data_IF_547409090626
#
_entry.id   IF_547409090626
#
_cell.length_a   1.000
_cell.length_b   1.000
_cell.length_c   1.000
_cell.angle_alpha   90.00
_cell.angle_beta   90.00
_cell.angle_gamma   90.00
#
_symmetry.space_group_name_H-M   'P 1'
#
loop_
_entity.id
_entity.type
_entity.pdbx_description
1 polymer ?
#
# COMPACT_ATOMS: atom_id res chain seq x y z
N UNK A 1 12.33 -2.22 -12.10
CA UNK A 1 12.92 -3.16 -10.59
C UNK A 1 11.68 -4.75 -10.59
N UNK A 2 10.42 -4.73 -11.20
CA UNK A 2 9.99 -5.94 -11.01
C UNK A 2 10.51 -7.17 -12.28
N UNK A 3 11.16 -6.48 -13.56
CA UNK A 3 11.43 -7.31 -14.52
C UNK A 3 13.49 -7.52 -13.88
N UNK A 4 13.45 -6.98 -13.11
CA UNK A 4 15.26 -7.61 -12.61
C UNK A 4 15.10 -8.60 -11.00
N UNK A 5 13.73 -8.46 -10.70
CA UNK A 5 13.36 -9.84 -9.70
C UNK A 5 12.86 -10.77 -10.12
N UNK A 6 12.09 -10.84 -10.81
CA UNK A 6 11.21 -11.82 -11.73
C UNK A 6 10.94 -11.37 -12.99
N UNK A 7 12.13 -11.55 -13.98
CA UNK A 7 12.22 -11.64 -15.79
C UNK A 7 11.31 -12.15 -16.44
N UNK A 8 10.85 -13.66 -15.80
CA UNK A 8 9.91 -14.38 -16.44
C UNK A 8 8.80 -14.25 -15.93
N UNK A 9 7.98 -13.65 -14.94
CA UNK A 9 6.90 -13.26 -14.52
C UNK A 9 5.70 -13.24 -15.48
N UNK A 10 5.00 -14.42 -15.29
CA UNK A 10 3.97 -14.20 -16.29
C UNK A 10 2.97 -13.11 -16.26
N UNK A 11 3.01 -12.29 -17.46
CA UNK A 11 2.02 -10.93 -17.63
C UNK A 11 3.31 -10.04 -17.11
N UNK A 12 4.15 -10.23 -17.19
CA UNK A 12 4.83 -9.12 -16.50
C UNK A 12 4.73 -8.07 -15.98
N UNK A 13 4.83 -7.22 -15.66
CA UNK A 13 4.29 -5.83 -15.11
C UNK A 13 2.78 -6.16 -14.58
N UNK A 14 1.65 -6.47 -15.55
CA UNK A 14 0.56 -7.13 -14.73
C UNK A 14 0.71 -8.63 -14.67
N UNK A 15 1.29 -8.83 -14.03
CA UNK A 15 0.93 -10.30 -13.33
C UNK A 15 0.34 -9.76 -11.70
N UNK A 16 -0.51 -10.55 -11.40
CA UNK A 16 -1.45 -10.53 -10.47
C UNK A 16 -0.74 -10.30 -8.88
N UNK A 17 0.80 -11.07 -8.72
CA UNK A 17 1.21 -10.43 -7.55
C UNK A 17 2.03 -9.18 -7.65
N UNK A 18 1.76 -8.58 -8.38
CA UNK A 18 2.30 -6.99 -9.14
C UNK A 18 0.91 -6.17 -8.65
N UNK A 19 0.18 -6.49 -9.51
CA UNK A 19 -1.00 -5.51 -10.14
C UNK A 19 -2.26 -6.25 -9.38
N UNK A 20 -2.81 -5.65 -8.67
CA UNK A 20 -3.77 -6.33 -8.01
C UNK A 20 -5.32 -6.20 -8.76
N UNK A 21 -5.37 -5.29 -9.59
CA UNK A 21 -6.31 -5.51 -11.15
C UNK A 21 -6.13 -6.14 -12.08
N UNK A 22 -5.09 -6.85 -12.42
CA UNK A 22 -4.77 -7.87 -13.39
C UNK A 22 -5.74 -8.61 -13.87
N UNK A 23 -5.70 -9.31 -15.22
CA UNK A 23 -6.81 -9.60 -15.62
C UNK A 23 -6.94 -10.82 -15.07
N UNK A 24 -6.35 -12.01 -14.74
CA UNK A 24 -6.37 -13.04 -13.93
C UNK A 24 -6.13 -12.72 -12.28
N UNK A 25 -6.35 -11.95 -11.88
CA UNK A 25 -6.25 -11.18 -10.39
C UNK A 25 -7.47 -11.78 -9.60
N UNK A 26 -7.41 -11.91 -7.82
CA UNK A 26 -8.14 -12.38 -7.55
C UNK A 26 -9.19 -11.52 -7.04
N UNK A 27 -10.58 -11.04 -7.02
CA UNK A 27 -11.30 -10.04 -7.08
C UNK A 27 -10.90 -9.40 -5.56
N UNK A 28 -10.73 -8.26 -4.91
CA UNK A 28 -10.35 -7.31 -4.24
C UNK A 28 -11.72 -7.22 -3.11
N UNK A 29 -12.79 -7.74 -3.40
CA UNK A 29 -13.74 -7.91 -2.31
C UNK A 29 -13.71 -9.55 -1.70
N UNK A 30 -12.71 -10.23 -2.37
CA UNK A 30 -12.17 -11.53 -1.14
C UNK A 30 -10.96 -11.23 -0.30
N UNK A 31 -10.43 -10.23 -0.15
CA UNK A 31 -9.93 -10.01 0.82
C UNK A 31 -10.26 -10.63 2.25
N UNK A 32 -9.18 -11.10 2.79
CA UNK A 32 -9.30 -12.34 3.31
C UNK A 32 -9.37 -11.34 5.69
N UNK A 33 -9.23 -10.11 5.28
CA UNK A 33 -8.94 -9.06 6.80
C UNK A 33 -10.66 -8.06 6.38
N UNK A 34 -10.38 -7.77 7.88
CA UNK A 34 -11.94 -7.05 8.40
C UNK A 34 -11.36 -5.63 8.37
N UNK A 35 -10.10 -5.41 8.35
CA UNK A 35 -9.60 -3.78 8.27
C UNK A 35 -7.92 -3.72 7.35
N UNK A 36 -7.83 -2.82 6.64
CA UNK A 36 -6.92 -2.44 5.52
C UNK A 36 -6.25 -1.01 5.83
N UNK A 37 -4.73 -0.98 6.01
CA UNK A 37 -4.48 0.37 6.33
C UNK A 37 -3.17 1.06 5.25
N UNK A 38 -3.48 1.31 4.78
CA UNK A 38 -2.01 2.67 3.55
C UNK A 38 -1.97 3.41 3.87
N UNK A 39 -0.16 3.00 4.10
CA UNK A 39 0.22 4.71 4.85
C UNK A 39 1.24 4.64 3.36
N UNK A 40 1.10 5.89 3.04
CA UNK A 40 1.90 6.59 1.91
C UNK A 40 2.84 8.17 2.54
N UNK A 41 3.80 8.01 1.54
CA UNK A 41 4.97 9.36 1.95
C UNK A 41 4.67 10.63 0.75
N UNK A 42 3.91 11.39 0.96
CA UNK A 42 3.95 12.60 -0.06
C UNK A 42 4.84 12.89 -1.02
N UNK A 43 5.88 12.49 -0.51
CA UNK A 43 6.94 12.98 -1.69
C UNK A 43 7.76 11.38 -2.66
N UNK A 44 6.69 10.79 -1.97
CA UNK A 44 7.40 9.31 -3.21
C UNK A 44 6.25 9.24 -4.05
N UNK A 45 6.64 9.97 -5.56
CA UNK A 45 6.10 10.02 -6.70
C UNK A 45 5.32 8.57 -7.19
N UNK A 46 5.97 8.23 -7.59
CA UNK A 46 5.93 6.67 -8.04
C UNK A 46 5.09 5.18 -7.16
N UNK A 47 5.46 5.29 -5.77
CA UNK A 47 5.21 4.31 -5.11
C UNK A 47 3.73 5.17 -3.74
N UNK A 48 3.89 6.00 -3.49
CA UNK A 48 2.97 6.78 -2.77
C UNK A 48 1.85 6.67 -3.91
N UNK A 49 1.75 7.32 -5.00
CA UNK A 49 0.30 7.80 -6.07
C UNK A 49 -0.18 5.76 -6.33
N UNK A 50 0.78 5.05 -6.33
CA UNK A 50 0.35 3.46 -6.17
C UNK A 50 -0.71 3.27 -4.96
N UNK A 51 0.10 3.48 -3.85
CA UNK A 51 -0.38 3.34 -2.54
C UNK A 51 -2.11 3.94 -2.64
N UNK A 52 -2.35 5.16 -3.07
CA UNK A 52 -3.80 6.09 -2.96
C UNK A 52 -4.70 4.85 -4.20
N UNK A 53 -3.96 4.71 -5.06
CA UNK A 53 -4.81 4.15 -6.51
C UNK A 53 -4.94 2.57 -5.72
N UNK A 54 -4.57 1.83 -4.94
CA UNK A 54 -4.87 0.86 -4.07
C UNK A 54 -6.16 0.55 -3.34
N UNK A 55 -5.87 1.92 -2.70
CA UNK A 55 -6.84 2.31 -1.54
C UNK A 55 -7.98 2.38 -2.64
N UNK A 56 -8.33 3.48 -3.68
CA UNK A 56 -9.22 3.86 -4.10
C UNK A 56 -9.81 2.21 -4.79
N UNK A 57 -8.91 1.47 -4.93
CA UNK A 57 -9.97 0.55 -5.70
C UNK A 57 -10.27 -0.48 -4.82
N UNK A 58 -9.85 -0.66 -3.96
CA UNK A 58 -9.98 -1.43 -2.32
C UNK A 58 -11.69 -0.78 -2.10
N UNK A 59 -11.59 0.67 -2.05
CA UNK A 59 -13.07 1.27 -1.82
C UNK A 59 -14.33 0.46 -2.31
N UNK A 60 -13.73 1.17 -4.06
CA UNK A 60 -14.64 1.28 -4.98
C UNK A 60 -14.75 -0.28 -5.21
N UNK A 61 -14.39 -1.44 -4.88
CA UNK A 61 -14.57 -2.80 -5.13
C UNK A 61 -15.86 -3.64 -4.63
N UNK A 62 -16.55 -2.86 -3.53
CA UNK A 62 -17.36 -3.48 -3.14
C UNK A 62 -16.97 -4.37 -1.62
N UNK A 63 -15.53 -4.62 -1.49
CA UNK A 63 -14.83 -5.31 0.25
C UNK A 63 -15.84 -3.90 1.28
N UNK A 64 -16.28 -5.04 2.24
CA UNK A 64 -17.16 -4.70 3.35
C UNK A 64 -16.54 -4.20 4.36
N UNK A 65 -14.88 -4.40 4.31
CA UNK A 65 -14.04 -4.50 5.54
C UNK A 65 -13.59 -2.69 5.79
N UNK A 66 -13.07 -2.63 6.38
CA UNK A 66 -13.10 -1.11 6.59
C UNK A 66 -11.47 -0.43 6.26
N UNK A 67 -11.20 0.49 5.44
CA UNK A 67 -9.91 0.89 4.77
C UNK A 67 -9.66 2.82 5.68
N UNK A 68 -8.15 2.55 5.77
CA UNK A 68 -7.45 3.87 6.04
C UNK A 68 -6.65 4.24 5.16
N UNK A 69 -6.45 5.24 4.90
CA UNK A 69 -5.46 5.69 3.98
C UNK A 69 -4.64 6.82 5.20
N UNK A 70 -3.44 6.85 5.10
CA UNK A 70 -2.56 7.95 5.92
C UNK A 70 -1.49 8.73 5.35
N UNK A 71 -1.27 9.85 4.66
CA UNK A 71 -0.49 10.25 4.51
C UNK A 71 0.67 10.64 5.25
N UNK A 72 1.62 11.07 4.82
CA UNK A 72 2.63 12.37 5.36
C UNK A 72 3.38 12.81 4.37
N UNK A 73 2.92 13.98 4.30
CA UNK A 73 3.84 14.86 3.46
C UNK A 73 5.20 15.83 4.45
N UNK A 74 5.89 15.58 3.53
CA UNK A 74 7.28 15.88 3.22
C UNK A 74 7.74 14.85 3.27
N UNK A 75 7.80 13.59 3.40
CA UNK A 75 8.43 12.27 3.66
C UNK A 75 8.58 11.90 2.34
N UNK A 76 10.09 11.01 1.42
CA UNK A 76 10.08 10.17 0.89
C UNK A 76 9.70 8.83 1.21
N UNK A 77 10.34 8.13 -0.08
CA UNK A 77 9.98 6.16 0.54
C UNK A 77 10.83 6.14 1.65
N UNK A 78 9.81 4.88 2.40
CA UNK A 78 10.56 4.33 3.12
C UNK A 78 10.62 4.99 4.12
N UNK A 79 10.51 6.45 4.93
CA UNK A 79 11.05 6.94 5.80
C UNK A 79 11.05 6.69 7.26
N UNK A 80 9.94 5.69 7.38
CA UNK A 80 9.86 5.86 8.50
C UNK A 80 10.51 4.28 8.84
N UNK A 81 11.32 3.66 7.96
CA UNK A 81 12.53 3.35 8.23
C UNK A 81 13.78 3.43 7.97
N UNK A 82 13.95 4.57 6.92
CA UNK A 82 15.28 5.21 6.54
C UNK A 82 15.72 5.66 7.75
N UNK A 83 14.34 6.72 8.62
CA UNK A 83 15.14 7.80 9.16
C UNK A 83 13.67 7.70 10.75
N UNK A 84 13.97 6.55 11.43
CA UNK A 84 13.11 5.87 12.07
C UNK A 84 13.24 7.19 13.84
N UNK A 85 14.19 8.02 14.15
CA UNK A 85 14.46 8.33 15.09
C UNK A 85 13.86 9.68 14.51
N UNK A 86 12.92 10.37 13.53
CA UNK A 86 11.96 11.52 13.33
C UNK A 86 11.15 11.43 13.51
N UNK A 87 10.26 12.71 13.87
CA UNK A 87 8.91 12.69 14.85
C UNK A 87 7.89 12.26 13.55
N UNK A 88 8.23 12.53 12.45
CA UNK A 88 7.54 11.89 11.33
C UNK A 88 7.08 10.37 10.95
N UNK A 89 8.44 9.64 11.46
CA UNK A 89 8.68 8.10 10.95
C UNK A 89 8.04 7.73 12.31
N UNK A 90 8.06 8.63 13.28
CA UNK A 90 7.24 8.00 15.28
C UNK A 90 5.85 8.43 15.14
N UNK A 91 5.11 9.35 14.28
CA UNK A 91 3.75 9.35 13.76
C UNK A 91 3.19 8.07 13.16
N UNK A 92 3.59 7.90 11.95
CA UNK A 92 3.66 6.93 11.67
C UNK A 92 3.31 5.33 11.81
N UNK A 93 4.98 5.09 13.14
CA UNK A 93 4.89 4.24 13.81
C UNK A 93 3.90 4.23 14.58
N UNK A 94 3.07 5.13 15.55
CA UNK A 94 2.48 5.25 16.20
C UNK A 94 0.77 4.97 15.67
N UNK A 95 0.62 4.99 14.29
CA UNK A 95 -0.47 5.72 13.61
C UNK A 95 -0.63 3.61 13.21
N UNK A 96 0.30 3.09 12.75
CA UNK A 96 0.41 1.71 12.75
C UNK A 96 0.19 1.03 13.80
N UNK A 97 0.40 0.95 14.72
CA UNK A 97 0.65 0.62 16.36
C UNK A 97 -0.80 1.00 16.21
N UNK A 98 -1.56 1.37 16.65
CA UNK A 98 -2.99 2.01 16.90
C UNK A 98 -3.94 1.04 16.11
N UNK A 99 -3.58 1.32 14.58
CA UNK A 99 -4.72 0.13 13.65
C UNK A 99 -4.04 -1.09 14.49
N UNK A 100 -3.23 -1.49 14.53
CA UNK A 100 -2.73 -3.18 15.39
C UNK A 100 -3.30 -3.42 16.51
N UNK A 101 -3.60 -2.39 17.47
CA UNK A 101 -4.15 -2.67 19.07
C UNK A 101 -5.81 -2.78 19.11
N UNK A 102 -6.27 -2.10 18.23
CA UNK A 102 -7.86 -2.43 17.84
C UNK A 102 -8.08 -3.69 17.21
#
# INVERSE_FOLDING_TARGET
MWNFVYPDAPGGVDNPMLNPVAANAPSLVKLGCRRLFVGVAGEDEIIGDRGVWYYELVKDSGWEGEIELFELEGEGHAHQYLRPHTDNAKKMIDRLASFIKH
#
